data_IF_388656237758
#
_entry.id   IF_388656237758
#
_cell.length_a   1.000
_cell.length_b   1.000
_cell.length_c   1.000
_cell.angle_alpha   90.00
_cell.angle_beta   90.00
_cell.angle_gamma   90.00
#
_symmetry.space_group_name_H-M   'P 1'
#
loop_
_entity.id
_entity.type
_entity.pdbx_description
1 polymer ?
#
# COMPACT_ATOMS: atom_id res chain seq x y z
N UNK A 1 -8.96 23.05 -3.88
CA UNK A 1 -7.76 21.84 -3.00
C UNK A 1 -6.60 22.07 -4.41
N UNK A 2 -6.87 22.57 -6.01
CA UNK A 2 -5.52 22.65 -6.55
C UNK A 2 -4.50 23.66 -5.98
N UNK A 3 -5.25 25.56 -5.21
CA UNK A 3 -4.20 25.82 -5.02
C UNK A 3 -4.52 26.79 -3.60
N UNK A 4 -5.38 25.97 -3.09
CA UNK A 4 -6.00 26.97 -1.69
C UNK A 4 -5.90 25.81 -0.41
N UNK A 5 -6.13 26.46 0.58
CA UNK A 5 -6.42 25.74 2.01
C UNK A 5 -7.07 24.73 2.13
N UNK A 6 -6.25 23.59 2.43
CA UNK A 6 -7.85 21.97 2.45
C UNK A 6 -8.80 22.60 3.36
N UNK A 7 -9.81 22.73 3.51
CA UNK A 7 -11.34 22.68 3.53
C UNK A 7 -11.78 21.33 4.28
N UNK A 8 -11.59 20.04 3.56
CA UNK A 8 -11.91 18.96 4.19
C UNK A 8 -11.12 17.96 3.75
N UNK A 9 -10.68 16.78 4.73
CA UNK A 9 -10.04 15.47 4.35
C UNK A 9 -11.04 14.69 4.70
N UNK A 10 -11.09 13.50 3.95
CA UNK A 10 -11.84 12.33 4.50
C UNK A 10 -10.66 11.44 4.10
N UNK A 11 -10.33 10.53 5.04
CA UNK A 11 -9.47 9.51 5.15
C UNK A 11 -10.49 8.39 4.73
N UNK A 12 -9.76 6.83 4.13
CA UNK A 12 -10.58 5.70 3.80
C UNK A 12 -9.93 4.78 4.16
N UNK A 13 -9.01 4.53 5.72
CA UNK A 13 -8.73 3.78 6.59
C UNK A 13 -8.68 2.13 6.18
N UNK A 14 -7.71 1.58 6.24
CA UNK A 14 -8.12 -0.05 6.13
C UNK A 14 -8.79 -0.93 7.75
N UNK A 15 -9.39 -2.13 7.07
CA UNK A 15 -9.29 -2.65 8.79
C UNK A 15 -8.75 -3.99 8.38
N UNK A 16 -9.24 -5.04 8.36
CA UNK A 16 -9.23 -6.65 8.49
C UNK A 16 -9.23 -7.34 6.99
N UNK A 17 -8.69 -6.25 6.35
CA UNK A 17 -9.13 -7.20 4.50
C UNK A 17 -8.03 -7.89 4.03
N UNK A 18 -7.35 -9.06 4.94
CA UNK A 18 -6.37 -9.42 4.55
C UNK A 18 -7.22 -10.85 3.46
N UNK A 19 -8.48 -11.34 3.65
CA UNK A 19 -8.94 -12.30 2.85
C UNK A 19 -10.38 -11.25 2.03
N UNK A 20 -10.29 -10.15 1.53
CA UNK A 20 -11.55 -9.44 1.19
C UNK A 20 -10.70 -9.05 -0.61
N UNK A 21 -11.14 -8.78 -1.40
CA UNK A 21 -10.57 -8.78 -2.54
C UNK A 21 -11.99 -7.69 -3.57
N UNK A 22 -11.94 -6.23 -3.92
CA UNK A 22 -12.46 -5.31 -4.63
C UNK A 22 -12.71 -6.22 -5.98
N UNK A 23 -12.39 -6.83 -6.46
CA UNK A 23 -12.61 -7.85 -7.99
C UNK A 23 -13.40 -8.88 -8.10
N UNK A 24 -14.78 -8.44 -7.88
CA UNK A 24 -15.80 -8.87 -8.05
C UNK A 24 -16.08 -10.11 -8.50
N UNK A 25 -15.55 -10.32 -9.44
CA UNK A 25 -15.53 -11.09 -10.65
C UNK A 25 -14.42 -12.46 -9.98
N UNK A 26 -13.73 -12.35 -9.56
CA UNK A 26 -12.76 -12.96 -8.58
C UNK A 26 -11.64 -13.41 -9.65
N UNK A 27 -11.06 -12.57 -10.27
CA UNK A 27 -10.11 -12.29 -11.43
C UNK A 27 -9.39 -10.54 -10.78
N UNK A 28 -8.28 -10.77 -11.83
CA UNK A 28 -7.26 -9.40 -11.23
C UNK A 28 -8.36 -8.18 -12.11
N UNK A 29 -8.10 -7.23 -11.61
CA UNK A 29 -8.55 -5.65 -12.37
C UNK A 29 -10.08 -6.32 -13.25
N UNK A 30 -10.68 -7.24 -12.65
CA UNK A 30 -12.05 -7.35 -13.18
C UNK A 30 -13.22 -7.12 -12.32
N UNK A 31 -14.81 -6.57 -12.45
CA UNK A 31 -15.60 -7.03 -11.23
C UNK A 31 -15.52 -5.86 -10.58
N UNK A 32 -16.32 -4.45 -11.17
CA UNK A 32 -18.20 -4.86 -11.29
C UNK A 32 -17.65 -4.69 -12.79
N UNK A 33 -16.76 -3.95 -13.41
CA UNK A 33 -16.64 -4.17 -15.31
C UNK A 33 -15.46 -5.24 -15.47
N UNK A 34 -14.69 -5.05 -16.66
CA UNK A 34 -14.38 -5.12 -17.77
C UNK A 34 -13.03 -4.25 -17.44
N UNK A 35 -13.11 -3.26 -16.49
CA UNK A 35 -11.88 -2.15 -16.84
C UNK A 35 -11.29 -1.86 -15.32
N UNK A 36 -10.58 -2.10 -15.21
CA UNK A 36 -9.64 -1.73 -13.90
C UNK A 36 -9.87 -0.62 -13.38
N UNK A 37 -10.11 0.26 -14.09
CA UNK A 37 -10.18 2.13 -13.47
C UNK A 37 -11.32 1.87 -13.51
N UNK A 38 -12.10 2.12 -14.18
CA UNK A 38 -13.68 1.70 -13.80
C UNK A 38 -14.37 0.97 -12.54
N UNK A 39 -13.30 -0.31 -12.39
CA UNK A 39 -13.45 -0.43 -11.00
C UNK A 39 -13.38 0.05 -9.91
N UNK A 40 -12.13 0.32 -10.15
CA UNK A 40 -11.71 1.60 -9.01
C UNK A 40 -12.57 2.80 -8.93
N UNK A 41 -13.24 3.23 -9.48
CA UNK A 41 -14.02 4.31 -9.55
C UNK A 41 -15.29 3.98 -8.80
N UNK A 42 -16.17 2.42 -9.27
CA UNK A 42 -17.30 2.52 -8.58
C UNK A 42 -17.30 1.85 -7.34
N UNK A 43 -15.86 1.09 -7.16
CA UNK A 43 -15.80 0.84 -6.01
C UNK A 43 -15.96 1.66 -4.49
N UNK A 44 -14.99 2.67 -5.03
CA UNK A 44 -14.36 4.08 -4.33
C UNK A 44 -15.88 4.53 -4.46
N UNK A 45 -16.80 4.98 -5.24
CA UNK A 45 -18.13 5.53 -5.24
C UNK A 45 -18.67 4.86 -3.92
N UNK A 46 -18.85 3.49 -4.11
CA UNK A 46 -19.49 2.81 -2.89
C UNK A 46 -19.16 2.77 -1.65
N UNK A 47 -18.00 2.87 -1.17
CA UNK A 47 -17.46 3.38 -0.06
C UNK A 47 -17.95 4.46 0.40
N UNK A 48 -17.54 5.31 -0.34
CA UNK A 48 -17.88 6.88 -0.02
C UNK A 48 -19.37 7.31 0.41
N UNK A 49 -20.45 6.54 -0.58
CA UNK A 49 -22.02 6.39 -0.38
C UNK A 49 -21.92 5.75 1.04
N UNK A 50 -21.59 5.18 1.34
CA UNK A 50 -21.58 4.43 2.63
C UNK A 50 -20.96 5.21 3.34
N UNK A 51 -19.69 5.93 3.72
CA UNK A 51 -19.55 6.72 4.50
C UNK A 51 -20.24 8.39 4.81
N UNK A 52 -20.83 8.68 3.32
CA UNK A 52 -22.10 9.75 3.63
C UNK A 52 -22.94 9.44 4.37
N UNK A 53 -23.34 8.18 4.15
CA UNK A 53 -24.93 7.53 4.93
C UNK A 53 -24.73 7.73 6.28
N UNK A 54 -23.81 7.12 7.00
CA UNK A 54 -22.93 6.80 8.04
C UNK A 54 -22.57 8.13 9.10
N UNK A 55 -21.75 9.13 8.00
CA UNK A 55 -21.51 10.33 8.50
C UNK A 55 -23.28 11.28 8.62
N UNK A 56 -23.85 11.27 7.68
CA UNK A 56 -25.08 12.00 7.51
C UNK A 56 -26.38 11.47 8.40
N UNK A 57 -25.95 10.28 9.30
CA UNK A 57 -26.95 9.80 10.28
C UNK A 57 -26.19 9.52 11.24
N UNK A 58 -25.07 10.24 11.94
CA UNK A 58 -24.15 10.30 12.84
C UNK A 58 -25.09 11.09 14.58
N UNK A 59 -25.30 10.60 14.84
CA UNK A 59 -25.61 11.58 16.40
C UNK A 59 -25.13 11.77 17.43
N UNK A 60 -24.30 10.55 17.80
CA UNK A 60 -23.34 10.05 18.98
C UNK A 60 -22.19 11.34 18.62
N UNK A 61 -21.94 11.66 19.74
CA UNK A 61 -20.95 13.02 20.18
C UNK A 61 -20.07 11.51 20.84
N UNK A 62 -18.56 11.82 19.99
CA UNK A 62 -17.54 11.42 20.91
C UNK A 62 -16.97 12.65 22.21
N UNK A 63 -17.03 11.58 23.58
CA UNK A 63 -17.13 12.62 24.65
C UNK A 63 -15.75 11.45 25.55
N UNK A 64 -15.36 11.99 26.50
CA UNK A 64 -14.00 11.71 27.09
C UNK A 64 -12.36 11.64 26.78
N UNK A 65 -11.45 11.57 27.32
CA UNK A 65 -9.83 11.55 26.95
C UNK A 65 -9.56 10.75 26.39
N UNK A 66 -7.95 11.09 25.74
CA UNK A 66 -7.57 10.12 24.71
C UNK A 66 -6.58 9.94 25.38
N UNK A 67 -6.37 8.22 25.31
CA UNK A 67 -5.18 7.41 25.98
C UNK A 67 -4.51 6.47 24.62
N UNK A 68 -3.57 6.17 25.05
CA UNK A 68 -3.01 4.87 24.38
C UNK A 68 -1.90 4.15 25.10
N UNK A 69 -1.55 2.59 24.18
CA UNK A 69 -0.90 1.79 24.81
C UNK A 69 0.03 1.11 23.75
N UNK A 70 1.45 0.82 23.81
CA UNK A 70 2.23 0.37 22.91
C UNK A 70 2.92 -0.91 23.24
N UNK A 71 3.68 -1.78 22.68
CA UNK A 71 4.21 -3.24 22.81
C UNK A 71 5.15 -3.36 21.93
N UNK A 72 6.06 -4.06 22.17
CA UNK A 72 6.89 -4.69 21.00
C UNK A 72 6.86 -6.09 21.01
N UNK A 73 6.53 -6.99 19.80
CA UNK A 73 6.19 -8.36 20.03
C UNK A 73 7.69 -9.08 19.24
N UNK A 74 8.22 -9.95 19.90
CA UNK A 74 9.22 -10.79 18.99
C UNK A 74 8.73 -11.98 18.37
N UNK A 75 7.58 -11.60 17.33
CA UNK A 75 7.22 -12.60 16.88
C UNK A 75 7.64 -13.76 16.44
N UNK A 76 9.25 -14.22 16.18
CA UNK A 76 10.14 -15.26 16.04
C UNK A 76 9.65 -16.25 17.60
N UNK A 77 9.37 -15.53 18.34
CA UNK A 77 9.75 -16.42 19.61
C UNK A 77 8.97 -16.03 20.37
N UNK A 78 7.32 -15.67 20.34
CA UNK A 78 6.57 -15.65 21.54
C UNK A 78 6.12 -17.34 22.32
N UNK A 79 6.15 -16.69 23.32
CA UNK A 79 5.47 -18.28 24.07
C UNK A 79 3.60 -17.91 24.26
N UNK A 80 3.08 -18.97 23.67
CA UNK A 80 1.33 -18.13 23.72
C UNK A 80 0.86 -19.28 24.82
N UNK A 81 0.61 -18.63 25.78
CA UNK A 81 -1.29 -19.00 26.81
C UNK A 81 -2.02 -19.77 26.08
N UNK A 82 -2.41 -21.11 26.90
CA UNK A 82 -3.09 -22.15 26.18
C UNK A 82 -5.00 -21.30 26.28
N UNK A 83 -5.10 -20.18 26.90
CA UNK A 83 -5.96 -19.26 27.16
C UNK A 83 -6.51 -18.47 25.54
N UNK A 84 -5.45 -18.08 24.62
CA UNK A 84 -5.84 -17.89 23.31
C UNK A 84 -5.15 -18.58 21.81
N UNK A 85 -4.86 -20.45 22.36
CA UNK A 85 -5.18 -21.35 21.78
C UNK A 85 -6.13 -21.99 21.30
N UNK A 86 -6.46 -22.67 20.47
CA UNK A 86 -7.80 -23.40 19.95
C UNK A 86 -7.64 -24.80 20.84
N UNK A 87 -6.58 -25.22 21.31
CA UNK A 87 -6.77 -26.53 22.12
C UNK A 87 -6.11 -26.22 23.81
N UNK A 88 -6.40 -25.07 23.95
CA UNK A 88 -6.20 -24.69 25.57
C UNK A 88 -4.91 -24.78 25.97
N UNK A 89 -3.18 -25.13 25.36
CA UNK A 89 -2.60 -25.65 25.50
C UNK A 89 -1.74 -24.59 25.29
N UNK A 90 -0.46 -24.39 25.67
CA UNK A 90 0.68 -23.88 25.81
C UNK A 90 1.23 -23.74 24.25
N UNK A 91 1.68 -22.75 23.16
CA UNK A 91 2.58 -23.20 21.85
C UNK A 91 2.98 -22.07 22.28
N UNK A 92 3.95 -22.00 21.03
CA UNK A 92 5.28 -21.31 20.51
C UNK A 92 5.13 -21.02 18.96
N UNK A 93 4.80 -19.16 18.54
CA UNK A 93 5.49 -18.83 17.57
C UNK A 93 6.55 -19.64 16.81
N UNK A 94 7.17 -19.37 15.70
CA UNK A 94 8.34 -19.70 15.24
C UNK A 94 9.23 -18.17 13.94
N UNK A 95 10.42 -18.46 13.94
CA UNK A 95 10.79 -17.23 13.09
C UNK A 95 10.17 -17.49 11.68
N UNK A 96 9.94 -16.23 11.18
CA UNK A 96 9.12 -15.95 9.58
C UNK A 96 9.77 -17.17 8.34
N UNK A 97 8.57 -17.76 8.02
CA UNK A 97 9.15 -18.59 6.80
C UNK A 97 7.38 -18.58 6.22
N UNK A 98 7.66 -18.30 4.38
CA UNK A 98 6.93 -18.17 3.44
C UNK A 98 6.82 -19.92 2.97
N UNK A 99 5.33 -20.08 2.81
CA UNK A 99 4.65 -21.32 2.61
C UNK A 99 4.65 -20.99 1.18
N UNK A 100 4.41 -22.68 0.41
CA UNK A 100 4.01 -22.77 -1.16
C UNK A 100 2.31 -21.96 -1.41
N UNK A 101 1.92 -21.87 -0.99
CA UNK A 101 0.84 -20.96 -0.71
C UNK A 101 1.04 -19.56 -1.23
N UNK A 102 2.07 -18.74 -0.91
CA UNK A 102 2.24 -17.51 -1.01
C UNK A 102 2.92 -17.59 -2.31
N UNK A 103 3.82 -18.39 -3.03
CA UNK A 103 4.21 -18.68 -3.72
C UNK A 103 3.41 -18.97 -5.25
N UNK A 104 2.03 -19.36 -4.76
CA UNK A 104 0.99 -19.75 -6.22
C UNK A 104 0.49 -18.29 -6.06
N UNK A 105 0.36 -17.36 -5.12
CA UNK A 105 -0.84 -15.96 -5.27
C UNK A 105 -2.15 -15.93 -4.88
N UNK A 106 -2.46 -15.15 -4.82
CA UNK A 106 -4.44 -14.98 -5.00
C UNK A 106 -4.65 -14.79 -6.50
N UNK A 107 -5.50 -15.90 -6.42
CA UNK A 107 -6.52 -16.39 -7.85
C UNK A 107 -7.25 -14.53 -7.59
N UNK A 108 -7.82 -13.92 -7.49
CA UNK A 108 -8.43 -12.55 -7.21
C UNK A 108 -7.73 -11.27 -7.69
N UNK A 109 -6.57 -11.56 -6.65
CA UNK A 109 -5.69 -10.35 -7.03
C UNK A 109 -4.59 -10.33 -7.62
N UNK A 110 -4.25 -11.47 -8.20
CA UNK A 110 -3.08 -11.28 -8.94
C UNK A 110 -1.60 -12.81 -8.42
N UNK A 111 -1.18 -12.87 -9.83
CA UNK A 111 -0.14 -14.14 -8.68
C UNK A 111 0.82 -13.20 -8.43
N UNK A 112 1.23 -14.05 -7.20
CA UNK A 112 2.52 -13.61 -6.17
C UNK A 112 3.39 -13.14 -7.40
N UNK A 113 4.98 -12.04 -6.76
CA UNK A 113 5.83 -11.71 -7.70
C UNK A 113 6.37 -13.04 -8.27
N UNK A 114 6.59 -13.29 -9.41
CA UNK A 114 6.59 -14.11 -9.96
C UNK A 114 8.98 -15.01 -9.46
N UNK A 115 8.28 -15.15 -8.52
CA UNK A 115 9.63 -15.15 -7.34
C UNK A 115 10.92 -17.04 -8.04
N UNK A 116 9.86 -17.30 -9.31
CA UNK A 116 10.27 -18.02 -9.97
C UNK A 116 10.11 -18.70 -11.47
N UNK A 117 10.32 -17.69 -12.03
CA UNK A 117 10.43 -18.34 -13.62
C UNK A 117 12.33 -18.54 -13.51
N UNK A 118 12.45 -20.55 -14.29
CA UNK A 118 13.35 -21.05 -14.57
C UNK A 118 14.19 -20.08 -15.40
N UNK A 119 15.59 -20.00 -14.48
CA UNK A 119 16.32 -19.14 -15.47
C UNK A 119 16.87 -17.16 -14.33
N UNK A 120 15.42 -16.97 -14.24
CA UNK A 120 15.42 -15.76 -13.37
C UNK A 120 16.73 -15.37 -12.31
N UNK A 121 17.70 -14.66 -12.39
CA UNK A 121 18.36 -14.25 -11.60
C UNK A 121 18.21 -12.88 -10.60
N UNK A 122 18.14 -12.81 -9.62
CA UNK A 122 17.93 -11.94 -8.85
C UNK A 122 18.93 -11.18 -8.00
N UNK A 123 20.08 -10.12 -8.66
CA UNK A 123 21.49 -10.08 -8.38
C UNK A 123 21.51 -9.62 -6.75
N UNK A 124 19.89 -8.81 -5.99
CA UNK A 124 19.89 -8.59 -4.88
C UNK A 124 19.84 -9.77 -4.18
N UNK A 125 18.99 -10.99 -4.39
CA UNK A 125 19.18 -12.26 -3.56
C UNK A 125 20.42 -13.11 -3.69
N UNK A 126 21.09 -12.83 -4.92
CA UNK A 126 22.37 -13.44 -5.07
C UNK A 126 23.74 -12.83 -3.73
N UNK A 127 23.19 -11.40 -3.45
CA UNK A 127 23.83 -10.49 -2.80
C UNK A 127 23.92 -10.83 -1.79
N UNK A 128 22.64 -11.63 -1.49
CA UNK A 128 22.31 -11.34 0.20
C UNK A 128 22.20 -12.91 0.42
N UNK A 129 23.06 -14.05 -0.21
CA UNK A 129 23.73 -14.99 -0.17
C UNK A 129 22.59 -16.13 -1.07
N UNK A 130 21.28 -15.90 -1.38
CA UNK A 130 20.73 -16.52 -2.17
C UNK A 130 19.18 -17.16 -1.28
N UNK A 131 18.66 -17.53 -1.73
CA UNK A 131 17.11 -18.33 -1.17
C UNK A 131 17.45 -19.66 -0.67
N UNK A 132 18.30 -20.78 -0.97
CA UNK A 132 18.54 -21.92 -1.10
C UNK A 132 19.00 -21.90 0.24
N UNK A 133 18.97 -21.62 1.50
CA UNK A 133 19.04 -21.92 2.58
C UNK A 133 18.34 -23.58 3.29
N UNK A 134 18.91 -24.12 3.70
CA UNK A 134 18.10 -25.06 4.14
C UNK A 134 17.06 -25.45 5.29
N UNK A 135 15.97 -25.39 4.50
CA UNK A 135 15.11 -25.41 5.81
C UNK A 135 15.06 -26.41 7.02
N UNK A 136 15.59 -25.79 8.23
CA UNK A 136 15.39 -26.97 9.22
C UNK A 136 14.43 -27.48 9.54
N UNK A 137 14.70 -28.97 9.77
CA UNK A 137 13.18 -30.18 10.25
C UNK A 137 12.58 -29.49 11.48
N UNK A 138 13.27 -28.98 12.32
CA UNK A 138 12.96 -28.06 13.77
C UNK A 138 11.45 -26.95 12.93
N UNK A 139 11.91 -26.14 12.12
CA UNK A 139 11.36 -25.09 11.67
C UNK A 139 9.96 -25.53 10.52
N UNK A 140 10.14 -26.92 9.68
CA UNK A 140 8.88 -27.15 9.18
C UNK A 140 8.07 -28.06 10.34
N UNK A 141 8.27 -28.50 11.38
CA UNK A 141 7.85 -29.23 12.20
C UNK A 141 6.56 -27.88 13.33
N UNK A 142 7.85 -26.74 13.05
CA UNK A 142 7.06 -25.62 14.18
C UNK A 142 5.88 -25.30 13.19
N UNK A 143 5.85 -24.99 11.84
CA UNK A 143 5.41 -24.17 11.08
C UNK A 143 4.17 -25.30 10.15
N UNK A 144 4.14 -26.42 11.07
CA UNK A 144 3.24 -27.59 10.32
C UNK A 144 2.01 -26.60 10.84
N UNK A 145 1.12 -27.24 9.25
CA UNK A 145 1.17 -28.02 8.28
C UNK A 145 1.91 -27.17 7.50
N UNK A 146 1.99 -26.06 7.23
CA UNK A 146 2.87 -25.36 6.16
C UNK A 146 3.94 -25.93 5.58
N UNK A 147 3.58 -26.28 4.20
CA UNK A 147 4.92 -26.49 3.76
C UNK A 147 5.90 -25.30 3.24
N UNK A 148 7.22 -25.44 3.93
CA UNK A 148 8.35 -24.10 4.19
C UNK A 148 8.72 -24.08 2.67
N UNK A 149 8.74 -23.28 1.58
CA UNK A 149 9.64 -22.54 0.61
C UNK A 149 10.68 -22.19 1.29
N UNK A 150 10.56 -20.83 1.63
CA UNK A 150 11.49 -19.94 2.14
C UNK A 150 11.57 -19.29 3.33
N UNK A 151 12.80 -20.29 4.52
CA UNK A 151 13.15 -19.70 6.20
C UNK A 151 13.55 -18.45 5.65
N UNK A 152 12.64 -16.90 5.20
CA UNK A 152 12.87 -15.86 5.55
C UNK A 152 13.12 -15.16 6.72
N UNK A 153 13.27 -15.64 7.64
CA UNK A 153 13.47 -15.23 8.89
C UNK A 153 14.51 -15.84 9.44
N UNK A 154 15.83 -16.64 9.09
CA UNK A 154 16.97 -17.56 9.06
C UNK A 154 18.00 -17.18 7.66
N UNK A 155 17.23 -15.97 6.59
CA UNK A 155 17.86 -16.09 5.65
C UNK A 155 19.25 -15.09 6.26
N UNK A 156 20.44 -14.94 5.70
CA UNK A 156 21.48 -13.78 5.95
C UNK A 156 21.06 -12.80 5.31
N UNK A 157 22.21 -11.44 5.58
CA UNK A 157 22.63 -11.08 6.91
C UNK A 157 22.29 -10.74 8.38
N UNK A 158 20.50 -11.01 8.25
CA UNK A 158 19.91 -10.97 9.71
C UNK A 158 18.28 -11.26 9.51
N UNK A 159 17.77 -12.14 8.59
CA UNK A 159 16.21 -12.24 8.17
C UNK A 159 15.70 -10.79 7.64
N UNK A 160 15.24 -11.51 6.68
CA UNK A 160 14.40 -10.52 5.43
C UNK A 160 13.17 -9.76 5.93
N UNK A 161 13.02 -10.77 7.03
CA UNK A 161 11.81 -9.94 7.94
C UNK A 161 11.74 -9.34 8.93
N UNK A 162 11.08 -8.29 9.44
CA UNK A 162 10.76 -7.92 10.69
C UNK A 162 9.62 -8.71 11.52
N UNK A 163 11.11 -9.35 13.01
CA UNK A 163 10.23 -10.24 13.33
C UNK A 163 10.16 -9.60 15.14
N UNK A 164 10.49 -8.02 15.44
CA UNK A 164 10.01 -7.46 16.18
C UNK A 164 9.41 -6.42 15.95
N UNK A 165 7.61 -6.60 16.09
CA UNK A 165 6.22 -5.58 15.83
C UNK A 165 5.39 -4.55 16.22
N UNK A 166 5.70 -3.98 16.70
CA UNK A 166 4.69 -2.75 17.17
C UNK A 166 3.26 -3.17 17.29
N UNK A 167 2.67 -3.43 18.06
CA UNK A 167 1.48 -3.28 18.52
C UNK A 167 0.47 -2.24 19.35
N UNK A 168 -0.55 -1.81 19.11
CA UNK A 168 -1.16 -0.23 19.71
C UNK A 168 -2.37 -0.59 19.93
N UNK A 169 -2.82 0.20 21.31
CA UNK A 169 -4.57 0.72 21.25
C UNK A 169 -3.94 2.23 21.70
N UNK A 170 -5.09 2.68 20.62
CA UNK A 170 -5.49 4.11 20.60
C UNK A 170 -7.04 4.30 21.65
N UNK A 171 -7.08 5.27 22.71
CA UNK A 171 -8.28 5.53 22.98
C UNK A 171 -8.63 6.88 22.71
N UNK A 172 -9.69 6.92 21.91
CA UNK A 172 -11.08 7.96 22.26
C UNK A 172 -11.91 8.40 22.11
N UNK A 173 -12.13 8.96 23.27
CA UNK A 173 -13.38 8.94 24.02
C UNK A 173 -13.86 7.24 24.78
N UNK A 174 -15.20 7.29 24.25
CA UNK A 174 -15.72 5.52 24.06
C UNK A 174 -14.85 4.77 23.37
N UNK A 175 -14.03 4.84 21.93
CA UNK A 175 -13.36 4.18 20.85
C UNK A 175 -12.19 3.76 21.02
N UNK A 176 -11.94 2.63 20.98
CA UNK A 176 -10.42 2.00 20.60
C UNK A 176 -10.12 1.41 19.07
N UNK A 177 -8.92 2.19 18.92
CA UNK A 177 -8.04 1.75 17.93
C UNK A 177 -7.45 1.12 17.70
N UNK A 178 -7.20 -0.63 17.53
CA UNK A 178 -6.06 -1.50 17.55
C UNK A 178 -5.53 -1.30 16.31
N UNK A 179 -4.36 -1.08 16.37
CA UNK A 179 -3.11 -1.12 15.04
C UNK A 179 -2.81 -2.28 15.43
N UNK A 180 -2.67 -2.76 14.06
CA UNK A 180 -1.67 -4.09 13.59
C UNK A 180 -1.00 -4.18 12.75
N UNK A 181 0.15 -4.68 12.67
CA UNK A 181 1.65 -4.77 11.69
C UNK A 181 1.02 -5.98 10.67
N UNK A 182 0.37 -6.21 10.12
CA UNK A 182 0.48 -7.15 9.16
C UNK A 182 -1.67 -6.91 8.65
N UNK A 183 -1.74 -8.03 7.45
CA UNK A 183 -2.76 -7.96 7.02
C UNK A 183 -3.91 -9.29 7.54
N UNK A 184 -4.64 -8.84 8.56
CA UNK A 184 -5.33 -9.24 9.04
C UNK A 184 -6.76 -10.12 8.59
N UNK A 185 -7.25 -11.25 8.43
CA UNK A 185 -8.20 -11.80 7.75
C UNK A 185 -9.35 -11.32 8.58
N UNK A 186 -10.89 -11.45 8.08
CA UNK A 186 -12.25 -10.72 8.48
C UNK A 186 -12.06 -11.44 9.79
N UNK A 187 -12.05 -12.76 10.05
CA UNK A 187 -12.16 -13.70 10.86
C UNK A 187 -10.66 -13.31 12.21
N UNK A 188 -10.24 -13.01 11.58
CA UNK A 188 -8.53 -12.28 12.66
C UNK A 188 -8.60 -11.13 13.14
N UNK A 189 -9.00 -10.24 12.71
CA UNK A 189 -9.52 -9.01 12.75
C UNK A 189 -10.67 -8.70 14.10
N UNK A 190 -12.00 -9.50 13.78
CA UNK A 190 -12.65 -9.85 14.80
C UNK A 190 -12.10 -10.36 15.99
N UNK A 191 -11.45 -11.48 15.97
CA UNK A 191 -11.40 -12.21 17.26
C UNK A 191 -10.58 -11.15 18.29
N UNK A 192 -9.46 -10.38 17.66
CA UNK A 192 -8.59 -9.15 18.05
C UNK A 192 -9.29 -8.04 18.60
N UNK A 193 -10.63 -8.24 18.17
CA UNK A 193 -11.36 -7.11 18.68
C UNK A 193 -12.11 -7.36 20.14
N UNK A 194 -12.73 -8.71 19.86
CA UNK A 194 -13.42 -9.33 20.71
C UNK A 194 -12.46 -9.07 21.83
N UNK A 195 -11.28 -10.02 21.97
CA UNK A 195 -10.16 -10.21 22.94
C UNK A 195 -10.19 -8.42 23.60
N UNK A 196 -10.00 -7.16 23.13
CA UNK A 196 -9.63 -6.10 23.18
C UNK A 196 -11.16 -5.39 24.50
N UNK A 197 -12.18 -5.76 23.40
CA UNK A 197 -13.80 -5.60 24.06
C UNK A 197 -14.05 -6.27 25.46
N UNK A 198 -13.72 -7.31 25.77
CA UNK A 198 -13.64 -8.25 26.43
C UNK A 198 -12.91 -7.92 27.89
N UNK A 199 -11.86 -7.35 27.39
CA UNK A 199 -10.21 -7.08 28.75
C UNK A 199 -10.68 -5.76 28.99
N UNK A 200 -11.39 -5.12 28.26
CA UNK A 200 -11.95 -3.67 28.25
C UNK A 200 -13.61 -3.31 29.04
N UNK A 201 -14.10 -4.40 29.12
CA UNK A 201 -15.60 -4.45 29.74
C UNK A 201 -16.43 -3.43 28.33
N UNK A 202 -15.73 -3.27 27.49
CA UNK A 202 -16.83 -2.41 26.35
C UNK A 202 -17.76 -2.73 25.44
N UNK A 203 -18.55 -2.29 24.32
CA UNK A 203 -19.22 -2.81 23.31
C UNK A 203 -18.09 -3.04 22.72
N UNK A 204 -18.04 -4.00 21.75
CA UNK A 204 -17.42 -4.28 20.17
C UNK A 204 -17.28 -3.28 19.31
N UNK A 205 -18.23 -2.68 18.52
CA UNK A 205 -18.92 -1.73 18.21
C UNK A 205 -18.03 -0.42 18.91
N UNK A 206 -17.58 -0.05 19.67
CA UNK A 206 -16.81 0.75 19.95
C UNK A 206 -14.93 0.26 19.25
N UNK A 207 -14.64 -1.00 19.83
CA UNK A 207 -13.63 -1.38 19.47
C UNK A 207 -13.12 -1.76 17.84
N UNK A 208 -12.03 -0.62 16.94
CA UNK A 208 -12.10 -0.65 15.46
C UNK A 208 -10.88 -1.28 15.21
N UNK A 209 -10.80 -2.16 14.44
CA UNK A 209 -9.56 -3.01 13.97
C UNK A 209 -9.07 -2.16 12.93
N UNK A 210 -7.53 -1.24 12.49
CA UNK A 210 -6.56 -0.88 11.68
C UNK A 210 -5.88 -1.80 11.38
N UNK A 211 -5.48 -2.27 10.52
CA UNK A 211 -4.23 -3.28 9.47
C UNK A 211 -3.35 -2.31 9.19
N UNK A 212 -2.40 -3.11 8.61
CA UNK A 212 -1.34 -1.99 7.98
C UNK A 212 -0.98 -0.81 8.73
N UNK A 213 -0.66 -1.12 10.30
CA UNK A 213 -0.35 -0.01 11.05
C UNK A 213 0.70 -0.36 11.81
N UNK A 214 1.97 0.73 11.19
CA UNK A 214 3.22 0.99 12.13
C UNK A 214 4.27 0.36 11.65
N UNK A 215 3.90 -1.23 10.57
CA UNK A 215 4.84 -2.10 10.25
C UNK A 215 3.79 -3.38 9.21
N UNK A 216 4.58 -4.28 8.83
CA UNK A 216 4.13 -4.88 7.93
C UNK A 216 4.94 -6.33 8.07
N UNK A 217 4.14 -7.55 8.23
CA UNK A 217 4.72 -8.32 8.27
C UNK A 217 3.86 -10.14 7.78
N UNK A 218 3.61 -9.31 6.50
CA UNK A 218 2.41 -10.14 5.58
C UNK A 218 0.85 -10.08 6.15
N UNK A 219 0.76 -12.05 6.16
CA UNK A 219 -0.56 -12.25 6.55
C UNK A 219 -0.90 -12.63 8.09
N UNK A 220 -1.96 -12.39 8.88
CA UNK A 220 -2.62 -12.78 9.73
C UNK A 220 -3.91 -13.05 9.89
N UNK A 221 -3.49 -15.24 9.97
CA UNK A 221 -4.94 -15.72 9.64
C UNK A 221 -5.35 -16.41 11.21
N UNK A 222 -6.27 -16.71 11.16
CA UNK A 222 -6.78 -17.67 12.46
C UNK A 222 -6.15 -18.96 12.25
N UNK A 223 -5.97 -19.90 13.66
CA UNK A 223 -5.31 -20.83 13.28
C UNK A 223 -6.20 -22.44 12.77
N UNK A 224 -7.33 -22.14 12.49
CA UNK A 224 -8.57 -22.84 11.52
C UNK A 224 -8.09 -22.22 9.81
N UNK A 225 -7.45 -20.86 9.78
CA UNK A 225 -7.41 -20.76 8.17
C UNK A 225 -5.98 -21.07 8.01
N UNK A 226 -5.03 -20.97 8.67
CA UNK A 226 -3.59 -21.36 8.46
C UNK A 226 -3.77 -22.98 8.32
N UNK A 227 -4.63 -23.66 8.99
CA UNK A 227 -4.55 -24.99 8.45
C UNK A 227 -5.09 -25.48 7.03
N UNK A 228 -5.86 -24.45 6.45
CA UNK A 228 -6.26 -24.99 5.08
C UNK A 228 -4.77 -24.26 3.98
N UNK A 229 -4.17 -23.35 4.37
CA UNK A 229 -2.78 -22.94 3.74
C UNK A 229 -3.32 -22.76 2.15
N UNK A 230 -4.47 -21.63 2.30
CA UNK A 230 -4.56 -20.81 1.05
C UNK A 230 -3.48 -19.61 1.32
N UNK A 231 -3.77 -18.68 0.66
CA UNK A 231 -2.39 -17.83 0.11
C UNK A 231 -2.52 -16.97 1.68
N UNK A 232 -3.08 -16.52 2.43
CA UNK A 232 -2.99 -16.00 3.33
C UNK A 232 -2.23 -16.75 4.55
N UNK A 233 -2.99 -18.14 4.43
CA UNK A 233 -2.24 -19.27 5.80
C UNK A 233 -0.28 -19.15 5.40
N UNK A 234 -0.37 -19.59 3.81
CA UNK A 234 1.35 -19.41 3.49
C UNK A 234 1.92 -18.36 3.86
N UNK A 235 1.44 -17.11 3.98
CA UNK A 235 1.84 -16.08 3.95
C UNK A 235 1.97 -15.10 5.74
N UNK A 236 1.00 -16.13 6.69
CA UNK A 236 1.33 -16.21 8.02
C UNK A 236 2.11 -16.16 8.27
N UNK A 237 3.90 -15.46 8.33
CA UNK A 237 5.17 -15.77 8.41
C UNK A 237 5.46 -16.56 9.76
N UNK A 238 4.69 -16.54 11.27
CA UNK A 238 5.41 -16.44 12.25
C UNK A 238 4.61 -18.15 12.69
N UNK A 239 3.97 -18.70 11.85
CA UNK A 239 3.41 -19.93 12.08
C UNK A 239 1.59 -19.86 12.38
N UNK A 240 1.45 -21.03 13.24
CA UNK A 240 0.16 -21.98 13.37
C UNK A 240 -0.01 -20.51 14.60
N UNK A 241 0.54 -19.91 15.23
CA UNK A 241 0.37 -19.65 16.60
C UNK A 241 0.12 -18.07 16.47
N UNK A 242 0.58 -17.75 15.59
CA UNK A 242 0.76 -15.93 15.25
C UNK A 242 -0.79 -14.91 15.58
N UNK A 243 -2.17 -15.54 14.83
CA UNK A 243 -2.77 -15.05 15.88
C UNK A 243 -3.18 -14.84 17.22
N UNK A 244 -3.16 -16.17 18.00
CA UNK A 244 -3.12 -16.33 19.32
C UNK A 244 -2.07 -15.10 20.16
N UNK A 245 -0.74 -15.32 19.40
CA UNK A 245 0.31 -14.59 20.18
C UNK A 245 -0.19 -12.94 20.25
N UNK A 246 -0.52 -12.44 19.23
CA UNK A 246 -1.50 -11.01 18.81
C UNK A 246 -2.31 -10.61 20.03
N UNK A 247 -3.47 -12.00 19.84
CA UNK A 247 -4.38 -12.00 20.66
C UNK A 247 -4.17 -11.75 22.08
N UNK A 248 -2.78 -12.26 22.54
CA UNK A 248 -1.90 -12.25 23.97
C UNK A 248 -1.60 -10.82 24.35
N UNK A 249 -0.70 -10.70 23.38
CA UNK A 249 -0.48 -8.94 23.35
C UNK A 249 -1.67 -7.81 23.36
N UNK A 250 -2.65 -7.77 22.73
CA UNK A 250 -3.48 -7.19 22.50
C UNK A 250 -4.19 -7.14 23.73
N UNK A 251 -4.48 -8.54 24.91
CA UNK A 251 -5.28 -8.60 25.55
C UNK A 251 -4.21 -7.79 26.75
N UNK A 252 -3.20 -7.83 26.89
CA UNK A 252 -1.90 -7.09 27.96
C UNK A 252 -2.04 -5.90 27.95
N UNK A 253 -2.45 -5.23 26.35
CA UNK A 253 -2.42 -3.60 26.19
C UNK A 253 -3.66 -2.71 26.95
N UNK A 254 -4.96 -3.86 26.42
CA UNK A 254 -6.03 -3.61 26.64
C UNK A 254 -6.24 -3.23 28.08
N UNK A 255 -5.60 -4.50 29.24
CA UNK A 255 -5.90 -4.83 30.59
C UNK A 255 -5.05 -3.78 31.51
N UNK A 256 -3.39 -3.03 30.61
CA UNK A 256 -2.78 -2.07 31.32
C UNK A 256 -3.49 -0.83 31.30
N UNK A 257 -4.72 -0.46 29.64
CA UNK A 257 -5.55 0.51 29.64
C UNK A 257 -6.49 0.44 30.51
N UNK A 258 -6.97 -0.79 30.92
CA UNK A 258 -8.30 -0.61 31.46
C UNK A 258 -8.24 0.05 33.10
N UNK A 259 -6.50 -0.83 33.47
CA UNK A 259 -5.71 -0.41 34.98
C UNK A 259 -5.20 0.68 35.05
N UNK A 260 -5.05 1.35 34.11
CA UNK A 260 -4.27 2.86 34.16
C UNK A 260 -2.88 2.48 34.45
N UNK A 261 -2.18 1.46 34.05
CA UNK A 261 -0.69 1.11 34.22
C UNK A 261 0.03 1.00 32.51
N UNK A 262 0.99 0.85 32.79
CA UNK A 262 2.16 0.88 31.70
C UNK A 262 2.57 -0.50 30.65
N UNK A 263 1.76 -0.96 30.17
CA UNK A 263 3.01 -2.29 29.90
C UNK A 263 4.14 -2.45 29.60
N UNK A 264 4.45 -3.83 29.75
CA UNK A 264 6.09 -3.96 29.26
C UNK A 264 6.25 -3.37 28.01
N UNK A 265 7.45 -2.33 27.38
CA UNK A 265 7.22 -2.05 26.00
C UNK A 265 7.53 -3.32 25.18
N UNK A 266 8.59 -4.00 25.56
CA UNK A 266 9.48 -5.55 24.43
C UNK A 266 10.80 -5.26 24.53
N UNK A 267 10.88 -5.92 23.04
CA UNK A 267 12.57 -5.84 22.69
C UNK A 267 12.33 -4.34 22.21
N UNK A 268 13.77 -3.59 21.40
CA UNK A 268 13.81 -2.67 20.60
C UNK A 268 13.97 -3.86 19.09
N UNK A 269 13.12 -2.95 18.07
CA UNK A 269 13.77 -3.40 16.30
C UNK A 269 14.53 -3.09 16.10
N UNK A 270 15.36 -4.06 15.04
CA UNK A 270 16.67 -3.40 14.56
C UNK A 270 16.40 -2.65 13.92
N UNK A 271 18.09 -1.99 14.05
CA UNK A 271 18.02 -0.48 13.53
C UNK A 271 19.23 -1.33 12.02
N UNK A 272 18.53 -1.39 10.27
CA UNK A 272 19.05 -1.20 9.69
C UNK A 272 19.00 -0.29 8.43
N UNK A 273 19.28 0.96 9.31
CA UNK A 273 19.99 1.81 8.23
C UNK A 273 20.82 2.13 7.56
N UNK A 274 21.98 1.59 8.43
CA UNK A 274 23.21 1.53 7.85
C UNK A 274 23.63 0.07 6.94
N UNK A 275 22.01 -0.93 6.06
CA UNK A 275 22.60 -1.75 5.13
C UNK A 275 21.30 -1.57 4.14
N UNK A 276 21.30 -0.99 3.55
CA UNK A 276 20.07 -0.93 2.47
C UNK A 276 20.22 -1.40 0.99
N UNK A 277 21.13 -2.39 0.44
CA UNK A 277 21.39 -2.68 -0.89
C UNK A 277 20.95 -2.42 -1.79
N UNK A 278 20.91 -1.41 -2.84
CA UNK A 278 19.98 -1.19 -4.01
C UNK A 278 20.58 -1.30 -5.51
N UNK A 279 20.22 -2.59 -6.14
CA UNK A 279 20.07 -3.02 -7.09
C UNK A 279 19.41 -2.51 -8.20
N UNK A 280 18.55 -2.15 -7.94
CA UNK A 280 17.40 -1.64 -9.04
C UNK A 280 18.09 -0.74 -9.88
N UNK A 281 17.89 -0.58 -11.36
CA UNK A 281 18.19 0.09 -12.59
C UNK A 281 18.50 1.76 -11.89
N UNK A 282 18.98 2.58 -11.61
CA UNK A 282 19.02 4.03 -11.77
C UNK A 282 18.86 4.48 -13.69
N UNK A 283 18.97 5.61 -12.87
CA UNK A 283 18.61 6.90 -14.52
C UNK A 283 19.97 7.01 -14.68
N UNK A 284 20.68 6.62 -15.65
CA UNK A 284 22.08 6.92 -16.59
C UNK A 284 22.19 8.21 -16.75
N UNK A 285 21.52 8.58 -17.63
CA UNK A 285 21.16 10.09 -18.30
C UNK A 285 20.33 9.84 -19.48
N UNK A 286 19.46 11.26 -19.00
CA UNK A 286 18.34 11.42 -20.47
C UNK A 286 18.74 12.37 -21.56
N UNK A 287 18.55 12.08 -23.10
CA UNK A 287 18.61 12.57 -24.33
C UNK A 287 17.12 12.95 -24.67
N UNK A 288 17.24 14.16 -25.87
CA UNK A 288 16.10 14.10 -26.51
C UNK A 288 16.06 13.76 -27.44
N UNK A 289 14.58 13.25 -28.09
CA UNK A 289 14.45 12.64 -29.36
C UNK A 289 15.55 13.32 -30.35
N UNK A 290 15.94 12.83 -31.63
CA UNK A 290 16.53 13.30 -32.32
C UNK A 290 15.92 14.25 -33.34
N UNK A 291 16.44 15.77 -33.43
CA UNK A 291 15.88 16.69 -33.66
C UNK A 291 14.62 17.52 -33.05
N UNK A 292 14.68 16.98 -31.71
CA UNK A 292 13.34 17.77 -30.41
C UNK A 292 14.84 18.45 -29.64
N UNK A 293 14.21 19.06 -28.43
CA UNK A 293 14.45 19.49 -27.07
C UNK A 293 13.30 18.85 -26.14
N UNK A 294 13.89 18.94 -25.08
CA UNK A 294 12.84 18.58 -23.74
C UNK A 294 12.04 19.44 -23.64
N UNK A 295 10.91 19.14 -23.12
CA UNK A 295 10.06 19.98 -23.33
C UNK A 295 8.85 20.02 -24.68
N UNK A 296 9.42 19.57 -25.75
CA UNK A 296 8.48 19.63 -26.94
C UNK A 296 7.39 18.81 -27.47
N UNK A 297 6.59 19.13 -27.40
CA UNK A 297 5.19 18.61 -27.83
C UNK A 297 5.02 17.97 -28.82
N UNK A 298 5.38 17.01 -28.98
CA UNK A 298 5.58 15.70 -30.46
C UNK A 298 3.88 15.17 -30.89
N UNK A 299 2.70 15.26 -30.19
CA UNK A 299 1.49 14.87 -30.50
C UNK A 299 0.70 16.42 -29.74
N UNK A 300 0.29 17.09 -30.59
CA UNK A 300 -0.71 18.51 -30.49
C UNK A 300 -2.51 17.70 -30.02
N UNK A 301 -2.88 18.53 -29.14
CA UNK A 301 -4.18 18.58 -29.00
C UNK A 301 -5.12 18.96 -30.23
N UNK A 302 -6.56 18.00 -30.51
CA UNK A 302 -7.15 19.06 -31.49
C UNK A 302 -8.49 19.72 -30.43
N UNK A 303 -9.04 20.27 -30.56
CA UNK A 303 -10.23 20.93 -30.66
C UNK A 303 -11.37 19.59 -30.05
N UNK A 304 -12.00 19.92 -29.70
CA UNK A 304 -13.22 18.87 -29.19
C UNK A 304 -14.35 19.41 -28.65
N UNK A 305 -14.75 18.51 -27.36
CA UNK A 305 -16.48 18.84 -26.40
C UNK A 305 -15.82 18.30 -25.18
N UNK A 306 -16.84 18.88 -24.77
CA UNK A 306 -16.80 17.87 -23.26
C UNK A 306 -17.25 16.14 -23.62
N UNK A 307 -16.83 15.18 -22.58
CA UNK A 307 -16.81 14.31 -22.90
C UNK A 307 -16.27 13.57 -23.85
N UNK A 308 -15.31 14.39 -24.55
CA UNK A 308 -13.89 13.31 -25.73
C UNK A 308 -13.02 13.51 -24.80
N UNK A 309 -11.76 12.87 -25.17
CA UNK A 309 -10.85 12.37 -24.64
C UNK A 309 -9.47 13.61 -25.44
N UNK A 310 -8.79 14.19 -24.70
CA UNK A 310 -7.90 15.19 -25.50
C UNK A 310 -6.37 14.21 -24.77
N UNK A 311 -5.36 13.86 -26.19
CA UNK A 311 -4.43 13.14 -25.71
C UNK A 311 -3.03 13.86 -26.29
N UNK A 312 -2.31 14.04 -25.33
CA UNK A 312 -1.00 14.88 -26.16
C UNK A 312 0.59 14.37 -25.56
N UNK A 313 1.55 14.21 -26.66
CA UNK A 313 3.18 13.55 -25.99
C UNK A 313 3.99 14.46 -25.72
N UNK A 314 4.94 14.80 -25.22
CA UNK A 314 6.06 15.88 -24.66
C UNK A 314 7.41 14.54 -24.21
N UNK A 315 8.64 15.66 -25.42
CA UNK A 315 9.52 15.26 -24.82
C UNK A 315 10.30 14.93 -23.69
N UNK A 316 10.44 13.72 -23.15
CA UNK A 316 10.66 14.05 -21.40
C UNK A 316 12.23 13.16 -20.83
N UNK A 317 12.25 13.72 -19.78
CA UNK A 317 13.33 13.05 -18.84
C UNK A 317 12.80 11.84 -18.07
N UNK A 318 13.41 10.83 -17.23
CA UNK A 318 12.86 9.86 -16.58
C UNK A 318 12.40 10.18 -15.46
N UNK A 319 10.81 9.77 -14.59
CA UNK A 319 10.09 10.72 -13.52
C UNK A 319 10.95 10.34 -12.50
N UNK A 320 12.31 9.62 -12.20
CA UNK A 320 12.99 8.98 -11.28
C UNK A 320 13.61 10.53 -11.00
N UNK A 321 14.29 11.37 -12.38
CA UNK A 321 15.04 12.11 -12.09
C UNK A 321 14.54 13.77 -10.63
N UNK A 322 13.49 13.42 -10.34
CA UNK A 322 12.36 14.42 -9.50
C UNK A 322 11.23 14.07 -9.36
N UNK A 323 10.62 13.79 -8.55
CA UNK A 323 9.64 13.08 -8.09
C UNK A 323 8.14 14.09 -8.37
N UNK A 324 8.53 15.41 -8.18
CA UNK A 324 7.97 16.40 -7.97
C UNK A 324 6.44 16.50 -6.56
N UNK A 325 7.65 16.49 -5.79
CA UNK A 325 6.64 16.34 -4.63
C UNK A 325 6.25 17.60 -4.01
N UNK A 326 4.81 17.97 -3.94
CA UNK A 326 4.16 19.27 -3.64
C UNK A 326 3.84 19.74 -4.86
N UNK A 327 4.33 19.14 -6.04
CA UNK A 327 3.71 20.38 -7.26
C UNK A 327 3.61 19.07 -8.36
N UNK A 328 2.98 19.14 -9.56
CA UNK A 328 2.46 17.97 -10.67
C UNK A 328 3.43 18.17 -11.84
N UNK A 329 3.22 16.93 -12.54
CA UNK A 329 3.98 16.61 -13.78
C UNK A 329 3.29 17.29 -14.83
N UNK A 330 2.09 17.92 -14.75
CA UNK A 330 1.42 18.69 -16.01
C UNK A 330 0.39 19.21 -15.59
N UNK A 331 -0.25 20.20 -16.14
CA UNK A 331 -1.57 21.02 -15.73
C UNK A 331 -2.47 21.16 -17.05
N UNK A 332 -3.61 20.90 -17.19
CA UNK A 332 -4.57 21.13 -17.92
C UNK A 332 -4.91 22.56 -17.54
N UNK A 333 -4.60 23.56 -18.20
CA UNK A 333 -4.97 25.41 -17.85
C UNK A 333 -6.11 25.67 -19.20
N UNK A 334 -6.79 26.32 -18.60
CA UNK A 334 -8.09 27.33 -19.36
C UNK A 334 -7.65 28.68 -19.55
N UNK A 335 -7.58 29.15 -20.45
CA UNK A 335 -7.50 30.88 -20.74
C UNK A 335 -9.21 31.64 -20.21
N UNK A 336 -8.60 32.33 -19.25
CA UNK A 336 -9.75 32.90 -18.68
C UNK A 336 -9.29 34.74 -18.34
N UNK A 337 -9.86 35.21 -19.29
CA UNK A 337 -9.44 36.59 -19.26
C UNK A 337 -8.07 36.83 -19.77
N UNK A 338 -7.44 35.75 -20.50
CA UNK A 338 -5.92 36.10 -21.28
C UNK A 338 -4.75 35.97 -20.17
N UNK A 339 -5.52 34.99 -19.09
CA UNK A 339 -4.33 34.53 -17.74
C UNK A 339 -4.60 33.00 -18.11
N UNK A 340 -3.98 32.17 -17.64
CA UNK A 340 -3.98 30.93 -17.98
C UNK A 340 -4.38 29.90 -16.50
N UNK A 341 -5.09 30.05 -16.35
CA UNK A 341 -5.70 29.02 -14.76
C UNK A 341 -5.49 27.68 -14.86
N UNK A 342 -4.81 26.59 -13.71
CA UNK A 342 -4.76 25.62 -13.69
C UNK A 342 -6.84 24.85 -13.57
N UNK A 343 -6.83 24.19 -14.44
CA UNK A 343 -8.11 23.38 -14.48
C UNK A 343 -8.49 21.86 -13.69
N UNK A 344 -7.40 21.39 -13.51
CA UNK A 344 -6.40 19.68 -13.85
C UNK A 344 -5.48 19.41 -13.41
N UNK A 345 -4.99 18.29 -12.85
CA UNK A 345 -2.94 17.98 -12.82
C UNK A 345 -2.77 16.28 -12.31
N UNK A 346 -2.16 16.51 -12.07
CA UNK A 346 -1.80 14.60 -12.03
C UNK A 346 -2.35 13.86 -11.28
N UNK A 347 -2.77 14.97 -10.03
CA UNK A 347 -3.90 14.23 -9.02
C UNK A 347 -5.40 13.81 -9.42
N UNK A 348 -6.01 14.55 -10.61
CA UNK A 348 -7.11 14.31 -10.62
C UNK A 348 -7.69 13.05 -11.40
N UNK A 349 -8.59 12.67 -11.31
CA UNK A 349 -8.75 11.06 -11.67
C UNK A 349 -9.59 11.16 -13.29
N UNK A 350 -9.88 12.29 -13.98
CA UNK A 350 -9.84 12.86 -15.53
C UNK A 350 -8.74 12.64 -16.11
N UNK A 351 -8.05 12.72 -15.39
CA UNK A 351 -5.80 12.73 -15.89
C UNK A 351 -5.47 11.64 -16.01
N UNK A 352 -4.32 11.17 -16.93
CA UNK A 352 -3.26 10.16 -16.63
C UNK A 352 -1.63 10.48 -17.54
N UNK A 353 -1.12 10.02 -16.51
CA UNK A 353 0.38 9.95 -17.27
C UNK A 353 0.56 8.79 -17.11
N UNK A 354 1.44 8.49 -18.74
CA UNK A 354 1.80 7.01 -19.07
C UNK A 354 3.34 7.85 -19.63
N UNK A 355 4.60 7.25 -19.35
CA UNK A 355 5.72 7.44 -19.45
C UNK A 355 6.36 6.65 -19.97
N UNK A 356 6.43 6.21 -21.17
CA UNK A 356 7.86 5.33 -21.64
C UNK A 356 9.19 5.86 -22.58
N UNK A 357 10.04 4.64 -22.14
CA UNK A 357 11.19 4.68 -22.98
C UNK A 357 11.25 4.84 -24.68
N UNK A 358 12.09 5.51 -25.15
CA UNK A 358 12.38 5.46 -26.60
C UNK A 358 13.55 5.57 -27.31
N UNK A 359 13.98 4.47 -27.49
CA UNK A 359 15.37 4.33 -27.73
C UNK A 359 16.41 3.74 -26.89
N UNK A 360 17.38 4.12 -26.39
CA UNK A 360 18.57 3.94 -25.06
C UNK A 360 18.15 4.75 -24.02
N UNK A 361 17.92 6.66 -24.44
CA UNK A 361 18.28 7.10 -23.38
C UNK A 361 17.08 8.66 -23.55
N UNK A 362 16.47 8.53 -25.10
CA UNK A 362 15.26 8.70 -24.85
C UNK A 362 13.98 8.72 -24.23
N UNK A 363 13.23 9.69 -23.85
CA UNK A 363 11.73 9.55 -23.39
C UNK A 363 10.24 10.00 -23.71
N UNK A 364 9.47 9.66 -23.73
CA UNK A 364 8.37 10.60 -23.79
C UNK A 364 7.12 10.49 -23.05
N UNK A 365 6.43 11.27 -22.31
CA UNK A 365 5.40 11.48 -21.35
C UNK A 365 4.34 11.79 -22.54
N UNK A 366 3.03 10.36 -22.50
CA UNK A 366 1.47 10.61 -23.04
C UNK A 366 0.96 11.37 -21.81
N UNK A 367 0.00 12.40 -22.30
CA UNK A 367 -0.71 12.90 -21.29
C UNK A 367 -2.24 12.77 -21.92
N UNK A 368 -2.95 11.95 -21.08
CA UNK A 368 -4.91 12.24 -21.40
C UNK A 368 -5.55 12.90 -20.15
N UNK A 369 -6.53 13.23 -20.94
CA UNK A 369 -7.46 14.23 -20.27
C UNK A 369 -8.99 13.70 -20.98
N UNK A 370 -9.71 13.18 -19.99
CA UNK A 370 -10.72 12.41 -20.13
C UNK A 370 -11.76 13.61 -19.83
N UNK A 371 -12.18 14.84 -20.75
CA UNK A 371 -12.72 16.01 -20.70
C UNK A 371 -14.53 15.39 -20.15
N UNK A 372 -13.87 16.06 -18.52
CA UNK A 372 -15.51 15.74 -17.44
C UNK A 372 -17.03 16.79 -18.43
N UNK A 373 -18.01 15.86 -18.39
CA UNK A 373 -19.09 16.36 -19.43
C UNK A 373 -19.50 17.95 -18.69
N UNK A 374 -19.11 18.12 -17.34
CA UNK A 374 -19.72 19.67 -17.23
C UNK A 374 -18.53 20.51 -17.33
N UNK A 375 -17.40 20.55 -18.17
CA UNK A 375 -16.01 21.20 -18.38
C UNK A 375 -17.24 22.44 -19.43
N UNK A 376 -16.53 23.93 -18.99
CA UNK A 376 -16.73 24.67 -19.73
C UNK A 376 -16.19 25.32 -21.33
N UNK A 377 -17.49 25.16 -21.72
CA UNK A 377 -16.21 25.83 -23.24
C UNK A 377 -15.37 26.82 -23.08
N UNK A 378 -14.42 26.99 -24.00
CA UNK A 378 -13.16 27.86 -24.00
C UNK A 378 -12.20 26.97 -24.52
N UNK A 379 -10.90 27.80 -24.56
CA UNK A 379 -9.65 27.77 -24.97
C UNK A 379 -8.87 26.99 -23.86
N UNK A 380 -8.17 26.18 -24.25
CA UNK A 380 -7.47 25.05 -23.14
C UNK A 380 -5.94 24.95 -23.99
N UNK A 381 -5.05 24.53 -22.67
CA UNK A 381 -3.30 24.04 -23.56
C UNK A 381 -3.48 22.82 -22.39
N UNK A 382 -2.57 22.17 -22.19
CA UNK A 382 -1.27 21.35 -21.55
C UNK A 382 0.04 22.29 -21.64
N UNK A 383 0.19 22.23 -20.09
CA UNK A 383 1.70 22.31 -20.08
C UNK A 383 2.24 21.32 -18.82
N UNK A 384 3.34 20.57 -19.27
CA UNK A 384 4.39 19.82 -18.93
C UNK A 384 5.09 20.19 -18.15
N UNK A 385 5.76 19.60 -16.93
CA UNK A 385 6.96 19.78 -16.31
C UNK A 385 7.95 18.61 -16.05
N UNK A 386 8.97 18.65 -16.17
CA UNK A 386 9.87 17.73 -15.88
C UNK A 386 11.41 17.86 -15.61
N UNK A 387 12.32 16.76 -15.30
CA UNK A 387 13.54 17.07 -14.82
C UNK A 387 14.29 15.92 -16.00
N UNK A 388 15.38 16.76 -16.69
CA UNK A 388 16.58 15.75 -17.07
C UNK A 388 17.85 15.76 -16.68
N UNK A 389 18.45 14.41 -16.93
CA UNK A 389 19.81 14.07 -16.46
C UNK A 389 20.57 14.10 -16.93
N UNK A 390 21.68 15.38 -17.02
CA UNK A 390 22.81 15.44 -18.18
C UNK A 390 23.79 14.29 -18.05
N UNK A 391 24.38 13.75 -19.39
CA UNK A 391 25.39 12.51 -19.52
C UNK A 391 26.53 13.40 -18.95
N UNK A 392 26.80 12.80 -18.11
CA UNK A 392 28.54 12.67 -17.98
C UNK A 392 28.53 13.36 -16.30
N UNK A 393 27.93 14.52 -16.44
CA UNK A 393 28.10 15.73 -14.70
C UNK A 393 27.00 14.56 -14.10
N UNK A 394 25.90 14.24 -14.78
CA UNK A 394 25.01 13.86 -13.78
C UNK A 394 24.01 14.60 -13.32
N UNK A 395 23.80 16.17 -13.41
CA UNK A 395 22.99 17.22 -13.05
C UNK A 395 21.64 16.96 -13.66
N UNK A 396 20.79 17.04 -12.99
CA UNK A 396 19.13 17.03 -12.82
C UNK A 396 19.11 18.61 -12.99
N UNK A 397 18.20 18.99 -14.53
CA UNK A 397 17.81 20.22 -14.40
C UNK A 397 16.10 20.09 -14.98
N UNK A 398 15.43 21.32 -14.37
CA UNK A 398 14.09 20.94 -14.44
C UNK A 398 14.14 21.77 -15.96
N UNK A 399 12.80 21.59 -16.72
CA UNK A 399 12.24 22.07 -17.99
C UNK A 399 11.19 22.03 -18.32
N UNK A 400 10.14 22.79 -18.65
CA UNK A 400 8.36 22.84 -19.14
C UNK A 400 8.57 22.75 -20.71
N UNK A 401 7.65 22.51 -20.58
CA UNK A 401 6.96 22.73 -22.44
C UNK A 401 5.38 22.72 -22.59
N UNK A 402 4.98 23.43 -23.40
CA UNK A 402 3.46 23.79 -23.81
C UNK A 402 2.90 23.60 -25.07
N UNK A 403 1.76 22.59 -24.72
CA UNK A 403 0.80 22.70 -26.59
C UNK A 403 0.49 23.82 -26.87
N UNK A 404 0.22 23.50 -28.22
CA UNK A 404 -1.16 24.82 -28.97
C UNK A 404 -2.07 24.80 -28.14
N UNK A 405 -2.76 26.22 -28.29
CA UNK A 405 -4.36 25.87 -27.81
C UNK A 405 -4.97 25.17 -28.65
N UNK A 406 -6.05 24.81 -27.92
CA UNK A 406 -7.06 23.75 -28.03
C UNK A 406 -8.52 24.58 -27.92
N UNK A 407 -10.01 24.15 -28.21
CA UNK A 407 -11.11 24.84 -28.13
C UNK A 407 -11.74 24.08 -27.98
N UNK A 408 -12.60 23.34 -26.16
CA UNK A 408 -13.51 22.70 -26.00
C UNK A 408 -15.00 23.67 -26.54
N UNK A 409 -15.80 23.32 -27.20
CA UNK A 409 -17.17 23.37 -27.23
C UNK A 409 -18.31 23.19 -27.00
#
# INVERSE_FOLDING_TARGET
YLDGDTSFIAAFPQTNSGDMSPNLFLEPGRGPTEDEFENARIIGLRQVAAAQTAFGSASETVTGGVDSRIMYLDMANQVVSGRFTPDGREHRTAPAAIGAAMSAGSVEDGPAIPIFPEGTRNPMIDALGGMDAPVPQWLQDAQAPKLVVVPVGLLPPGGWVPNVLKIQILRIGQFYIVGGPAEFTIVSGLRVRRTVAEELGVPLENVIFQGYANSYSSYCTTPQEYDSQQYEGGSTMFGRYTLPAYQQGYAALAAAMRDGTEPPRGPAPADLSGFQPSFGPGVDFDEPLPGTQFGDATVQPGDGSPGAQVAVEFVTGHPKNDTHRNGTFYEIQRNTGGSWTRVADDNDWSTKLHWRRVGSNGSVVRITWDVPADTPAGTYRVQHFGASKARGSGAISPFSGVTSEFRLT
#
